data_IF_605933531349
#
_entry.id   IF_605933531349
#
_cell.length_a   1.000
_cell.length_b   1.000
_cell.length_c   1.000
_cell.angle_alpha   90.00
_cell.angle_beta   90.00
_cell.angle_gamma   90.00
#
_symmetry.space_group_name_H-M   'P 1'
#
loop_
_entity.id
_entity.type
_entity.pdbx_description
1 polymer ?
#
# COMPACT_ATOMS: atom_id res chain seq x y z
N UNK A 1 23.36 -3.77 -8.95
CA UNK A 1 21.66 -3.47 -8.48
C UNK A 1 21.94 -4.72 -7.19
N UNK A 2 21.61 -3.92 -6.08
CA UNK A 2 20.94 -5.39 -4.96
C UNK A 2 19.82 -5.75 -5.73
N UNK A 3 19.73 -7.19 -6.44
CA UNK A 3 18.31 -7.60 -6.75
C UNK A 3 17.86 -8.76 -5.46
N UNK A 4 17.06 -7.62 -5.05
CA UNK A 4 16.03 -8.01 -3.86
C UNK A 4 15.52 -9.73 -4.32
N UNK A 5 15.84 -10.99 -4.65
CA UNK A 5 15.29 -11.81 -4.68
C UNK A 5 14.38 -12.42 -3.55
N UNK A 6 12.66 -12.53 -4.08
CA UNK A 6 11.30 -12.94 -3.81
C UNK A 6 12.38 -14.13 -2.65
N UNK A 7 11.39 -14.15 -1.80
CA UNK A 7 11.55 -15.35 -0.26
C UNK A 7 10.56 -16.94 -0.86
N UNK A 8 11.02 -17.43 -1.04
CA UNK A 8 10.12 -18.89 -1.18
C UNK A 8 10.17 -19.60 -0.31
N UNK A 9 9.33 -19.55 0.44
CA UNK A 9 9.30 -20.86 1.53
C UNK A 9 8.64 -21.84 0.85
N UNK A 10 8.83 -23.18 1.28
CA UNK A 10 8.34 -24.24 0.71
C UNK A 10 7.75 -25.67 1.74
N UNK A 11 7.01 -25.77 1.74
CA UNK A 11 6.51 -27.17 2.94
C UNK A 11 5.74 -28.25 2.61
N UNK A 12 5.99 -29.19 3.43
CA UNK A 12 5.28 -30.81 2.61
C UNK A 12 3.43 -30.77 2.55
N UNK A 13 2.48 -30.42 3.07
CA UNK A 13 1.79 -30.61 2.72
C UNK A 13 1.16 -29.22 2.59
N UNK A 14 0.04 -29.03 2.46
CA UNK A 14 -1.34 -27.58 2.23
C UNK A 14 -1.38 -27.62 4.31
N UNK A 15 -1.40 -28.13 4.92
CA UNK A 15 -1.73 -27.50 6.44
C UNK A 15 -0.53 -26.96 6.74
N UNK A 16 0.73 -27.66 6.58
CA UNK A 16 1.96 -26.60 6.56
C UNK A 16 1.94 -25.18 6.26
N UNK A 17 1.35 -24.84 4.49
CA UNK A 17 1.22 -23.86 3.82
C UNK A 17 0.29 -23.03 4.94
N UNK A 18 -1.17 -23.54 5.02
CA UNK A 18 -2.06 -22.64 5.89
C UNK A 18 -1.51 -22.35 7.57
N UNK A 19 -0.93 -23.18 8.04
CA UNK A 19 -0.29 -22.18 9.20
C UNK A 19 0.86 -21.31 9.38
N UNK A 20 1.58 -21.36 8.00
CA UNK A 20 2.80 -20.44 7.84
C UNK A 20 2.35 -19.19 7.27
N UNK A 21 1.40 -19.01 6.35
CA UNK A 21 0.72 -18.28 6.07
C UNK A 21 -0.16 -17.39 6.98
N UNK A 22 -0.82 -18.22 8.02
CA UNK A 22 -1.90 -17.71 9.39
C UNK A 22 -0.73 -16.82 10.05
N UNK A 23 0.59 -17.43 10.74
CA UNK A 23 1.52 -16.86 11.12
C UNK A 23 2.43 -15.59 10.48
N UNK A 24 2.59 -15.70 9.38
CA UNK A 24 3.00 -14.52 8.22
C UNK A 24 1.92 -13.36 8.58
N UNK A 25 0.80 -13.58 8.13
CA UNK A 25 -0.94 -12.53 8.59
C UNK A 25 -0.97 -12.02 9.42
N UNK A 26 -0.61 -12.59 10.57
CA UNK A 26 -0.47 -12.19 12.33
C UNK A 26 0.59 -11.26 12.58
N UNK A 27 1.96 -11.53 11.92
CA UNK A 27 3.02 -11.23 11.64
C UNK A 27 3.06 -9.97 11.37
N UNK A 28 2.43 -9.99 10.00
CA UNK A 28 1.68 -7.97 9.49
C UNK A 28 1.28 -7.49 9.91
N UNK A 29 -0.40 -7.74 10.68
CA UNK A 29 -1.31 -7.16 11.85
C UNK A 29 -0.47 -6.85 13.28
N UNK A 30 0.48 -7.32 13.64
CA UNK A 30 1.13 -7.37 14.58
C UNK A 30 1.98 -5.58 14.27
N UNK A 31 2.58 -5.73 13.16
CA UNK A 31 3.67 -4.79 12.76
C UNK A 31 2.84 -3.36 12.52
N UNK A 32 1.55 -3.53 11.67
CA UNK A 32 1.12 -2.41 11.26
C UNK A 32 0.61 -1.72 12.57
N UNK A 33 0.07 -2.91 13.43
CA UNK A 33 -0.81 -2.14 14.86
C UNK A 33 0.37 -1.49 15.70
N UNK A 34 1.87 -2.11 15.54
CA UNK A 34 2.50 -1.40 16.77
C UNK A 34 3.38 -0.24 15.98
N UNK A 35 3.75 -0.57 15.01
CA UNK A 35 4.88 0.59 14.56
C UNK A 35 4.79 2.41 14.73
N UNK A 36 5.10 2.83 15.42
CA UNK A 36 4.57 4.29 15.53
C UNK A 36 5.32 5.05 14.06
N UNK A 37 4.12 5.78 13.76
CA UNK A 37 4.93 6.90 12.83
C UNK A 37 6.20 7.51 13.14
N UNK A 38 7.22 7.65 11.93
CA UNK A 38 8.18 8.33 12.46
C UNK A 38 7.95 9.98 12.91
N UNK A 39 6.97 10.65 12.03
CA UNK A 39 6.17 11.70 12.91
C UNK A 39 5.58 12.09 14.17
N UNK A 40 5.43 10.99 14.58
CA UNK A 40 4.88 11.34 16.04
C UNK A 40 6.40 11.69 17.10
N UNK A 41 7.06 11.23 16.90
CA UNK A 41 7.84 11.51 17.66
C UNK A 41 9.06 13.10 17.32
N UNK A 42 8.29 13.63 16.77
CA UNK A 42 9.04 15.47 17.06
C UNK A 42 8.08 15.72 17.76
N UNK A 43 6.78 15.83 18.33
CA UNK A 43 5.81 15.92 19.20
C UNK A 43 6.24 15.78 20.34
N UNK A 44 6.87 14.15 20.71
CA UNK A 44 6.89 14.24 22.12
C UNK A 44 8.57 13.97 22.73
N UNK A 45 9.12 15.24 22.11
CA UNK A 45 10.40 15.59 22.61
C UNK A 45 10.29 17.11 23.39
N UNK A 46 9.46 17.90 23.22
CA UNK A 46 9.20 19.36 23.60
C UNK A 46 8.99 19.85 24.67
N UNK A 47 8.92 18.54 25.96
CA UNK A 47 8.36 18.87 27.31
C UNK A 47 9.60 18.60 28.12
N UNK A 48 10.74 18.49 28.12
CA UNK A 48 11.84 18.23 28.58
C UNK A 48 12.89 18.71 29.00
N UNK A 49 13.47 19.86 27.86
CA UNK A 49 14.46 20.76 28.23
C UNK A 49 14.38 22.10 28.73
N UNK A 50 13.15 22.02 29.83
CA UNK A 50 13.49 23.21 30.65
C UNK A 50 14.05 23.12 32.43
N UNK A 51 15.14 23.14 32.68
CA UNK A 51 15.53 23.18 34.04
C UNK A 51 17.09 23.20 33.71
N UNK A 52 18.19 24.35 34.17
CA UNK A 52 19.38 24.22 34.28
C UNK A 52 19.87 24.86 33.37
N UNK A 53 20.62 26.17 33.83
CA UNK A 53 21.07 27.20 33.26
C UNK A 53 22.22 27.47 33.89
N UNK A 54 23.57 27.96 33.53
CA UNK A 54 24.90 28.20 34.50
C UNK A 54 25.46 27.28 35.18
N UNK A 55 26.97 26.90 35.20
CA UNK A 55 27.86 28.50 35.32
C UNK A 55 28.94 28.37 34.08
N UNK A 56 29.68 28.78 33.67
CA UNK A 56 30.94 29.42 32.71
C UNK A 56 32.12 29.14 33.35
N UNK A 57 33.13 28.74 32.26
CA UNK A 57 34.26 29.33 32.78
C UNK A 57 35.75 28.37 31.72
N UNK A 58 36.34 29.47 30.72
CA UNK A 58 37.23 28.64 30.65
C UNK A 58 39.02 28.92 31.04
N UNK A 59 39.86 28.98 30.90
CA UNK A 59 40.72 28.90 29.39
C UNK A 59 42.01 27.78 29.55
N UNK A 60 42.63 27.35 28.31
CA UNK A 60 44.44 27.58 27.93
C UNK A 60 44.81 26.07 28.22
N UNK A 61 46.01 26.03 27.92
CA UNK A 61 47.07 26.82 26.71
C UNK A 61 47.24 25.31 25.92
N UNK A 62 48.34 25.51 24.65
CA UNK A 62 49.32 24.86 24.02
C UNK A 62 49.55 23.65 23.93
N UNK A 63 50.56 23.08 22.81
CA UNK A 63 51.61 24.33 21.99
C UNK A 63 51.72 23.19 20.65
N UNK A 64 51.84 24.13 19.97
CA UNK A 64 52.38 23.63 18.12
C UNK A 64 54.19 22.99 17.85
N UNK A 65 54.51 22.92 16.86
CA UNK A 65 54.54 23.46 15.38
C UNK A 65 55.06 22.41 14.02
N UNK A 66 54.49 23.23 12.92
CA UNK A 66 55.10 22.59 11.77
C UNK A 66 55.28 21.47 10.64
N UNK A 67 55.39 21.72 9.39
CA UNK A 67 55.93 22.67 8.52
C UNK A 67 54.82 22.66 7.69
N UNK A 68 55.66 23.99 6.62
CA UNK A 68 55.28 24.54 5.55
C UNK A 68 55.28 23.56 3.82
N UNK A 69 54.70 23.70 2.35
CA UNK A 69 54.69 25.38 1.58
C UNK A 69 53.98 25.40 0.88
N UNK A 70 53.62 26.41 0.27
CA UNK A 70 53.14 26.97 -1.00
C UNK A 70 54.08 26.86 -2.17
N UNK A 71 53.62 27.22 -3.53
CA UNK A 71 52.49 28.33 -4.00
C UNK A 71 51.71 28.35 -5.47
N UNK A 72 51.05 28.66 -5.94
CA UNK A 72 50.53 29.41 -6.76
C UNK A 72 50.10 29.82 -8.18
N UNK A 73 49.35 29.39 -8.69
CA UNK A 73 48.78 30.40 -9.67
C UNK A 73 47.30 30.44 -10.57
N UNK A 74 45.79 30.60 -10.53
CA UNK A 74 45.73 32.03 -11.62
C UNK A 74 45.43 31.32 -13.37
N UNK A 75 44.89 32.15 -13.78
CA UNK A 75 43.48 33.26 -14.47
C UNK A 75 42.74 32.39 -15.07
N UNK A 76 41.25 32.37 -14.97
CA UNK A 76 40.45 33.07 -15.64
C UNK A 76 40.10 33.41 -17.31
N UNK A 77 38.95 33.50 -17.93
CA UNK A 77 38.31 34.19 -18.25
C UNK A 77 36.94 33.72 -19.17
N UNK A 78 35.83 33.77 -19.27
CA UNK A 78 35.23 34.82 -19.89
C UNK A 78 35.08 35.12 -21.66
N UNK A 79 34.36 35.13 -22.68
CA UNK A 79 32.37 35.78 -22.57
C UNK A 79 32.09 35.60 -24.01
N UNK A 80 30.96 36.24 -23.84
CA UNK A 80 29.73 36.59 -24.71
C UNK A 80 29.48 36.50 -26.03
N UNK A 81 28.21 36.34 -27.29
CA UNK A 81 27.40 37.40 -26.88
C UNK A 81 26.63 36.82 -28.20
N UNK A 82 25.13 36.53 -28.18
CA UNK A 82 24.13 37.50 -28.36
C UNK A 82 23.25 37.17 -29.91
N UNK A 83 21.88 37.53 -29.93
CA UNK A 83 20.96 37.67 -30.87
C UNK A 83 20.64 36.60 -32.13
N UNK A 84 19.41 36.67 -32.48
CA UNK A 84 18.14 37.51 -32.46
C UNK A 84 16.91 36.68 -33.49
N UNK A 85 15.54 37.49 -33.44
CA UNK A 85 14.56 36.91 -34.46
C UNK A 85 13.45 36.08 -33.69
N UNK A 86 12.25 35.89 -34.26
CA UNK A 86 11.64 37.12 -34.65
C UNK A 86 9.90 36.67 -34.53
N UNK A 87 8.80 37.30 -34.79
CA UNK A 87 7.72 37.47 -34.21
C UNK A 87 6.10 36.73 -35.60
N UNK A 88 4.97 36.77 -34.81
CA UNK A 88 3.59 36.89 -35.41
C UNK A 88 3.11 36.67 -34.36
N UNK A 89 1.36 37.09 -33.80
CA UNK A 89 0.43 37.94 -34.32
C UNK A 89 -0.02 38.47 -33.95
N UNK A 90 -1.39 39.62 -34.62
CA UNK A 90 -1.97 40.44 -34.16
C UNK A 90 -3.59 39.90 -33.86
N UNK A 91 -4.23 40.48 -33.19
CA UNK A 91 -5.06 41.60 -32.81
C UNK A 91 -6.57 40.87 -32.24
N UNK A 92 -7.59 41.99 -31.40
CA UNK A 92 -7.57 43.51 -31.77
C UNK A 92 -8.39 44.07 -30.36
N UNK A 93 -9.02 45.30 -30.80
CA UNK A 93 -8.92 45.97 -29.36
C UNK A 93 -10.51 45.99 -28.87
N UNK A 94 -10.84 46.51 -27.51
CA UNK A 94 -12.09 47.32 -27.08
C UNK A 94 -12.40 47.27 -25.38
N UNK A 95 -11.85 48.54 -24.90
CA UNK A 95 -11.86 50.03 -24.64
C UNK A 95 -13.45 49.93 -23.87
N UNK A 96 -14.13 50.57 -23.02
CA UNK A 96 -13.16 51.84 -22.28
C UNK A 96 -14.39 51.76 -20.71
N UNK A 97 -14.75 52.90 -19.72
CA UNK A 97 -13.83 53.60 -19.23
C UNK A 97 -13.51 53.80 -17.67
N UNK A 98 -12.50 54.08 -17.28
CA UNK A 98 -12.58 54.56 -15.48
C UNK A 98 -13.45 55.84 -15.68
N UNK A 99 -14.09 55.58 -14.28
CA UNK A 99 -14.34 56.71 -13.11
C UNK A 99 -13.27 57.25 -12.23
N UNK A 100 -13.48 57.99 -11.86
CA UNK A 100 -12.53 58.20 -10.03
C UNK A 100 -14.11 58.42 -9.14
N UNK A 101 -13.87 58.52 -7.95
CA UNK A 101 -14.43 59.27 -7.09
C UNK A 101 -13.66 58.80 -5.60
N UNK A 102 -13.73 59.92 -4.89
CA UNK A 102 -12.69 60.72 -3.82
C UNK A 102 -13.61 60.01 -2.48
N UNK A 103 -12.29 59.95 -1.52
CA UNK A 103 -12.38 59.30 0.08
C UNK A 103 -13.94 60.19 0.30
N UNK A 104 -14.46 59.02 1.45
CA UNK A 104 -15.06 59.71 2.40
C UNK A 104 -15.12 58.84 4.00
N UNK A 105 -14.31 59.13 4.71
CA UNK A 105 -13.93 58.58 6.30
C UNK A 105 -15.49 58.73 7.30
N UNK A 106 -15.95 57.87 7.52
CA UNK A 106 -17.55 58.10 8.39
C UNK A 106 -16.51 56.88 9.37
N UNK A 107 -16.57 56.94 10.88
CA UNK A 107 -16.33 56.68 11.98
C UNK A 107 -17.45 56.28 12.15
N UNK A 108 -17.60 54.96 12.86
CA UNK A 108 -18.66 54.15 13.85
C UNK A 108 -17.92 53.39 14.96
N UNK A 109 -18.71 53.34 16.38
CA UNK A 109 -18.01 52.88 17.19
C UNK A 109 -17.46 51.89 17.75
N UNK A 110 -16.61 51.19 18.19
CA UNK A 110 -16.04 49.86 18.73
C UNK A 110 -17.08 49.40 20.04
N UNK A 111 -18.22 49.26 20.10
CA UNK A 111 -19.28 48.42 20.92
C UNK A 111 -17.87 46.96 20.79
N UNK A 112 -17.61 47.14 22.27
CA UNK A 112 -16.78 45.88 22.95
C UNK A 112 -17.84 44.90 23.66
N UNK A 113 -18.53 43.93 22.60
CA UNK A 113 -18.85 42.69 23.16
C UNK A 113 -18.12 41.65 23.47
N UNK A 114 -18.20 41.23 25.10
CA UNK A 114 -17.33 40.20 25.81
C UNK A 114 -17.76 39.18 25.81
N UNK A 115 -18.01 38.21 24.58
CA UNK A 115 -18.24 37.14 24.67
C UNK A 115 -17.25 36.57 24.62
N UNK A 116 -16.89 35.45 25.55
CA UNK A 116 -16.11 34.57 25.61
C UNK A 116 -16.55 32.96 25.15
N UNK A 117 -16.05 33.20 23.59
CA UNK A 117 -16.41 32.13 22.27
C UNK A 117 -15.43 31.07 23.18
N UNK A 118 -15.59 30.22 24.12
CA UNK A 118 -15.04 28.87 24.75
C UNK A 118 -14.57 27.98 23.20
N UNK A 119 -13.49 28.30 21.92
CA UNK A 119 -13.80 28.04 20.98
C UNK A 119 -12.89 26.38 21.86
N UNK A 120 -13.39 25.31 22.03
CA UNK A 120 -13.00 24.04 22.58
C UNK A 120 -12.11 23.78 21.28
N UNK A 121 -11.10 23.51 21.15
CA UNK A 121 -9.79 22.92 20.32
C UNK A 121 -10.43 21.60 19.70
N UNK A 122 -10.81 21.84 18.32
CA UNK A 122 -11.05 19.98 18.30
C UNK A 122 -10.29 18.58 19.15
N UNK A 123 -10.92 18.18 19.73
CA UNK A 123 -10.47 16.83 20.28
C UNK A 123 -9.60 16.36 19.05
N UNK A 124 -8.11 16.15 19.59
CA UNK A 124 -7.49 15.55 18.45
C UNK A 124 -7.77 13.77 18.18
N UNK A 125 -8.79 13.50 17.73
CA UNK A 125 -9.86 12.00 17.52
C UNK A 125 -7.78 11.42 16.88
N UNK A 126 -7.46 10.68 17.59
CA UNK A 126 -6.14 9.90 17.10
C UNK A 126 -6.99 8.53 16.63
N UNK A 127 -6.87 8.98 15.19
CA UNK A 127 -7.43 7.62 14.16
C UNK A 127 -6.50 6.28 14.62
N UNK A 128 -7.49 4.74 15.63
CA UNK A 128 -7.35 4.01 15.44
C UNK A 128 -6.66 2.95 14.47
N UNK A 129 -5.24 2.53 14.77
CA UNK A 129 -4.38 2.39 14.06
C UNK A 129 -5.37 0.61 13.36
N UNK A 130 -5.39 0.28 12.35
CA UNK A 130 -5.69 -0.63 11.56
C UNK A 130 -4.93 -1.22 10.58
N UNK A 131 -5.17 -2.83 10.34
CA UNK A 131 -4.18 -3.57 9.73
C UNK A 131 -5.13 -3.60 8.31
N UNK A 132 -4.52 -3.41 7.08
CA UNK A 132 -4.55 -3.49 6.08
C UNK A 132 -4.54 -4.36 5.23
N UNK A 133 -5.53 -5.39 4.89
CA UNK A 133 -5.00 -6.34 4.00
C UNK A 133 -5.81 -6.56 2.66
N UNK A 134 -5.51 -6.67 1.56
CA UNK A 134 -6.11 -7.21 -0.01
C UNK A 134 -6.44 -8.58 0.01
N UNK A 135 -7.33 -9.42 -0.41
CA UNK A 135 -7.32 -10.52 -0.60
C UNK A 135 -7.95 -10.65 -2.14
N UNK A 136 -6.97 -12.27 -2.72
CA UNK A 136 -7.58 -12.75 -4.03
C UNK A 136 -8.73 -13.60 -3.23
N UNK A 137 -9.89 -14.12 -4.34
CA UNK A 137 -10.49 -15.56 -4.28
C UNK A 137 -9.69 -16.62 -4.60
N UNK A 138 -10.42 -17.43 -4.86
CA UNK A 138 -10.17 -18.84 -4.97
C UNK A 138 -9.70 -19.33 -3.99
N UNK A 139 -8.31 -20.56 -3.81
CA UNK A 139 -7.86 -21.78 -3.00
C UNK A 139 -7.60 -20.81 -1.72
N UNK A 140 -6.91 -19.81 -1.88
CA UNK A 140 -6.27 -19.31 -0.65
C UNK A 140 -7.12 -19.05 0.40
N UNK A 141 -8.25 -18.41 -0.01
CA UNK A 141 -9.50 -18.69 1.27
C UNK A 141 -9.75 -19.75 1.76
N UNK A 142 -9.78 -20.93 1.25
CA UNK A 142 -9.31 -22.57 2.39
C UNK A 142 -8.24 -22.59 3.16
N UNK A 143 -7.01 -21.55 2.55
CA UNK A 143 -5.82 -21.73 3.20
C UNK A 143 -5.72 -20.55 4.20
N UNK A 144 -6.73 -19.58 4.22
CA UNK A 144 -6.94 -18.85 5.10
C UNK A 144 -7.95 -19.56 6.32
N UNK A 145 -9.19 -19.66 5.88
CA UNK A 145 -10.01 -20.63 7.04
C UNK A 145 -9.14 -21.61 8.00
N UNK A 146 -8.34 -22.35 7.03
CA UNK A 146 -7.36 -23.58 8.15
C UNK A 146 -6.74 -23.21 8.69
N UNK A 147 -5.77 -22.09 8.25
CA UNK A 147 -4.86 -21.37 9.39
C UNK A 147 -5.51 -19.94 10.51
N UNK A 148 -6.21 -19.34 9.85
CA UNK A 148 -6.35 -18.13 10.90
C UNK A 148 -7.63 -18.77 12.09
N UNK A 149 -8.64 -18.95 11.46
CA UNK A 149 -10.19 -19.52 12.37
C UNK A 149 -9.14 -20.16 13.62
N UNK A 150 -8.51 -20.95 13.76
CA UNK A 150 -7.54 -21.82 14.83
C UNK A 150 -6.62 -20.95 15.68
N UNK A 151 -6.39 -19.69 15.31
CA UNK A 151 -5.46 -18.73 15.65
C UNK A 151 -6.37 -18.02 16.90
N UNK A 152 -5.81 -17.46 18.44
CA UNK A 152 -6.44 -16.68 19.42
C UNK A 152 -6.27 -15.21 19.47
N UNK A 153 -4.45 -14.56 18.41
CA UNK A 153 -3.77 -13.59 18.48
C UNK A 153 -4.53 -12.85 17.36
N UNK A 154 -5.45 -13.27 16.55
CA UNK A 154 -5.91 -12.25 14.98
C UNK A 154 -6.90 -11.07 15.78
N UNK A 155 -6.45 -9.87 15.60
CA UNK A 155 -7.15 -8.98 16.12
C UNK A 155 -8.23 -8.45 14.76
N UNK A 156 -9.18 -9.45 14.56
CA UNK A 156 -10.17 -9.31 13.82
C UNK A 156 -10.87 -7.89 13.45
N UNK A 157 -11.67 -7.48 15.01
CA UNK A 157 -11.95 -6.12 15.08
C UNK A 157 -10.92 -4.73 14.81
N UNK A 158 -10.16 -5.17 14.60
CA UNK A 158 -8.53 -4.36 13.46
C UNK A 158 -8.18 -4.11 12.23
N UNK A 159 -8.94 -5.41 11.68
CA UNK A 159 -9.17 -5.07 10.27
C UNK A 159 -9.59 -4.33 9.38
N UNK A 160 -8.80 -3.76 8.49
CA UNK A 160 -9.64 -3.36 7.40
C UNK A 160 -9.44 -4.49 5.73
N UNK A 161 -10.50 -4.97 5.69
CA UNK A 161 -10.09 -6.18 4.88
C UNK A 161 -10.96 -5.79 2.94
N UNK A 162 -10.26 -5.71 2.08
CA UNK A 162 -10.25 -5.23 0.89
C UNK A 162 -9.76 -7.02 -0.59
N UNK A 163 -10.59 -6.63 -1.04
CA UNK A 163 -10.17 -7.68 -2.20
C UNK A 163 -9.39 -7.11 -3.37
N UNK A 164 -8.69 -8.23 -3.85
CA UNK A 164 -7.73 -7.94 -5.01
C UNK A 164 -8.25 -7.82 -6.53
N UNK A 165 -9.57 -8.52 -6.58
CA UNK A 165 -10.38 -8.79 -7.57
C UNK A 165 -11.65 -9.26 -7.07
N UNK A 166 -12.56 -9.09 -8.25
CA UNK A 166 -13.79 -9.39 -7.90
C UNK A 166 -14.71 -10.05 -8.95
N UNK A 167 -15.54 -11.18 -9.19
CA UNK A 167 -15.81 -11.66 -10.21
C UNK A 167 -17.08 -10.69 -10.25
N UNK A 168 -17.78 -9.84 -11.38
CA UNK A 168 -19.39 -9.29 -11.36
C UNK A 168 -20.53 -9.90 -11.13
N UNK A 169 -20.51 -10.91 -10.39
CA UNK A 169 -21.44 -11.72 -10.25
C UNK A 169 -22.49 -11.61 -8.79
N UNK A 170 -23.62 -12.15 -8.76
CA UNK A 170 -24.41 -12.24 -6.93
C UNK A 170 -23.15 -12.76 -5.99
N UNK A 171 -23.32 -12.33 -5.03
CA UNK A 171 -22.47 -12.61 -3.84
C UNK A 171 -23.12 -14.38 -3.15
N UNK A 172 -24.40 -15.07 -3.72
CA UNK A 172 -24.43 -16.13 -3.20
C UNK A 172 -23.99 -17.08 -3.98
N UNK A 173 -23.84 -16.61 -5.26
CA UNK A 173 -22.54 -17.15 -6.10
C UNK A 173 -21.46 -17.81 -5.60
N UNK A 174 -20.97 -18.70 -6.10
CA UNK A 174 -19.99 -19.59 -5.34
C UNK A 174 -18.62 -19.03 -6.48
N UNK A 175 -18.75 -18.12 -7.66
CA UNK A 175 -17.61 -17.60 -8.25
C UNK A 175 -17.29 -15.91 -7.11
N UNK A 176 -18.03 -15.52 -6.61
CA UNK A 176 -17.74 -13.91 -5.77
C UNK A 176 -16.91 -14.34 -4.42
N UNK A 177 -15.94 -14.09 -4.92
CA UNK A 177 -14.26 -13.56 -3.90
C UNK A 177 -14.89 -13.49 -2.67
N UNK A 178 -15.95 -12.22 -2.34
CA UNK A 178 -16.27 -11.73 -0.98
C UNK A 178 -17.52 -13.27 -0.95
N UNK A 179 -18.23 -13.26 -1.25
CA UNK A 179 -19.60 -14.54 -1.06
C UNK A 179 -18.12 -15.48 -0.24
N UNK A 180 -17.89 -15.81 -1.37
CA UNK A 180 -17.12 -17.07 -0.40
C UNK A 180 -16.35 -17.04 0.59
N UNK A 181 -15.49 -15.71 1.16
CA UNK A 181 -15.10 -15.42 2.07
C UNK A 181 -15.79 -14.86 2.77
N UNK A 182 -16.68 -14.83 2.95
CA UNK A 182 -18.30 -14.84 3.74
C UNK A 182 -18.33 -15.80 4.38
N UNK A 183 -18.69 -16.77 3.52
CA UNK A 183 -19.06 -18.05 3.83
C UNK A 183 -18.30 -18.61 4.41
N UNK A 184 -17.16 -19.20 4.23
CA UNK A 184 -15.52 -19.61 4.88
C UNK A 184 -14.69 -18.80 5.67
N UNK A 185 -15.05 -17.81 5.97
CA UNK A 185 -14.23 -16.88 6.84
C UNK A 185 -14.91 -15.74 7.91
N UNK A 186 -15.83 -14.86 7.08
CA UNK A 186 -15.70 -13.78 8.07
C UNK A 186 -17.59 -14.64 8.98
N UNK A 187 -18.43 -15.33 8.79
CA UNK A 187 -19.67 -15.78 8.86
C UNK A 187 -18.84 -16.79 10.26
N UNK A 188 -18.02 -16.96 10.62
CA UNK A 188 -17.49 -18.08 11.73
C UNK A 188 -16.61 -17.03 12.26
N UNK A 189 -16.27 -15.80 12.53
CA UNK A 189 -15.59 -15.57 13.23
C UNK A 189 -16.36 -15.13 14.73
N UNK A 190 -15.95 -15.46 15.98
CA UNK A 190 -16.41 -15.00 17.18
C UNK A 190 -16.10 -13.58 17.27
N UNK A 191 -16.99 -12.77 16.91
CA UNK A 191 -16.96 -11.12 16.68
C UNK A 191 -16.81 -10.56 18.03
N UNK A 192 -17.60 -11.08 19.44
CA UNK A 192 -17.72 -10.86 20.52
C UNK A 192 -16.43 -11.02 21.02
N UNK A 193 -15.92 -11.86 20.63
CA UNK A 193 -14.33 -12.25 21.02
C UNK A 193 -13.28 -11.43 20.67
N UNK A 194 -12.90 -11.58 19.33
CA UNK A 194 -11.91 -10.65 18.17
C UNK A 194 -12.12 -9.43 17.76
N UNK A 195 -13.80 -8.94 17.80
CA UNK A 195 -14.19 -8.02 17.18
C UNK A 195 -14.33 -8.19 15.51
N UNK A 196 -15.00 -7.31 15.37
CA UNK A 196 -15.78 -7.63 14.10
C UNK A 196 -14.51 -6.69 12.73
N UNK A 197 -14.10 -7.58 11.98
CA UNK A 197 -13.47 -6.64 10.56
C UNK A 197 -14.15 -5.69 9.84
N UNK A 198 -13.64 -4.68 9.54
CA UNK A 198 -14.48 -3.96 8.39
C UNK A 198 -14.28 -4.37 7.58
N UNK A 199 -15.43 -4.99 5.89
CA UNK A 199 -14.63 -5.50 5.14
C UNK A 199 -15.08 -4.45 3.83
N UNK A 200 -14.76 -4.46 2.64
CA UNK A 200 -14.90 -3.28 1.86
C UNK A 200 -14.53 -4.15 0.75
N UNK A 201 -15.74 -4.27 0.00
CA UNK A 201 -16.44 -4.80 -1.08
C UNK A 201 -16.96 -4.10 -1.97
N UNK A 202 -17.44 -4.76 -3.58
CA UNK A 202 -17.92 -4.23 -4.38
C UNK A 202 -19.25 -3.94 -4.26
N UNK A 203 -20.22 -3.13 -4.80
CA UNK A 203 -21.33 -2.76 -4.83
C UNK A 203 -22.22 -4.02 -5.52
N UNK A 204 -22.84 -4.89 -5.34
CA UNK A 204 -23.92 -5.74 -5.58
C UNK A 204 -24.76 -5.26 -6.99
N UNK A 205 -24.92 -3.52 -6.91
CA UNK A 205 -26.30 -3.02 -7.85
C UNK A 205 -25.57 -3.37 -9.11
N UNK A 206 -24.17 -3.08 -9.32
CA UNK A 206 -23.32 -2.57 -9.94
C UNK A 206 -22.64 -3.69 -11.16
N UNK A 207 -22.76 -4.67 -10.72
CA UNK A 207 -22.11 -6.16 -11.08
C UNK A 207 -22.51 -6.13 -12.92
N UNK A 208 -23.30 -5.43 -13.47
CA UNK A 208 -23.95 -5.70 -14.81
C UNK A 208 -23.03 -4.41 -15.47
N UNK A 209 -22.09 -3.68 -14.61
CA UNK A 209 -21.59 -2.05 -15.40
C UNK A 209 -20.05 -2.42 -14.75
N UNK A 210 -19.40 -3.12 -15.68
CA UNK A 210 -18.12 -3.18 -15.18
C UNK A 210 -17.14 -1.91 -14.60
N UNK A 211 -17.24 -1.04 -15.51
CA UNK A 211 -16.64 0.43 -15.22
C UNK A 211 -17.34 0.97 -14.01
N UNK A 212 -18.71 1.05 -14.02
CA UNK A 212 -19.02 1.71 -12.32
C UNK A 212 -18.66 1.17 -11.43
N UNK A 213 -18.93 -0.23 -11.53
CA UNK A 213 -18.31 -1.07 -10.68
C UNK A 213 -17.13 -0.51 -10.47
N UNK A 214 -15.71 -0.47 -10.79
CA UNK A 214 -14.44 -0.36 -11.07
C UNK A 214 -14.69 1.11 -10.25
N UNK A 215 -14.94 1.99 -10.50
CA UNK A 215 -14.86 3.64 -9.99
C UNK A 215 -15.64 3.50 -8.68
N UNK A 216 -16.78 3.09 -8.75
CA UNK A 216 -17.21 2.66 -7.09
C UNK A 216 -16.37 1.92 -6.24
N UNK A 217 -15.48 0.82 -6.27
CA UNK A 217 -14.50 0.34 -5.82
C UNK A 217 -13.44 1.20 -5.37
N UNK A 218 -12.92 1.79 -6.40
CA UNK A 218 -12.07 2.68 -6.68
C UNK A 218 -12.12 3.85 -5.16
N UNK A 219 -13.50 4.68 -5.52
CA UNK A 219 -13.94 5.34 -4.43
C UNK A 219 -14.25 5.00 -3.24
N UNK A 220 -14.43 3.66 -2.47
CA UNK A 220 -14.01 3.32 -1.24
C UNK A 220 -12.87 3.45 -1.26
N UNK A 221 -11.61 3.16 -1.94
CA UNK A 221 -10.43 2.79 -1.77
C UNK A 221 -9.77 4.17 -1.05
N UNK A 222 -10.10 4.98 -1.58
CA UNK A 222 -10.01 6.72 -1.91
C UNK A 222 -10.74 7.00 -0.52
N UNK A 223 -11.59 6.37 -0.12
CA UNK A 223 -12.05 6.92 1.04
C UNK A 223 -11.52 6.09 2.51
N UNK A 224 -10.97 5.31 2.13
CA UNK A 224 -10.45 4.02 3.07
C UNK A 224 -9.27 4.80 3.26
N UNK A 225 -8.44 5.45 2.35
CA UNK A 225 -6.84 5.57 2.18
C UNK A 225 -6.85 7.39 2.32
N UNK A 226 -7.30 8.09 2.30
CA UNK A 226 -7.75 9.48 1.93
C UNK A 226 -7.09 10.02 3.32
N UNK A 227 -6.72 9.43 4.80
CA UNK A 227 -6.79 9.84 5.91
C UNK A 227 -4.74 9.95 5.95
N UNK A 228 -4.01 10.31 4.71
CA UNK A 228 -2.56 10.77 4.57
C UNK A 228 -2.54 11.62 3.29
N UNK A 229 -2.96 13.33 3.82
CA UNK A 229 -2.72 13.85 2.77
C UNK A 229 -1.18 13.30 1.18
N UNK A 230 -1.45 13.71 0.34
CA UNK A 230 -0.51 13.13 -1.03
C UNK A 230 -0.45 11.71 -0.95
N UNK A 231 -1.53 10.88 -0.63
CA UNK A 231 -1.50 9.84 -1.02
C UNK A 231 -1.48 8.85 -2.05
N UNK A 232 -0.37 8.84 -3.21
CA UNK A 232 -0.71 8.69 -4.41
C UNK A 232 -1.14 7.43 -5.18
N UNK A 233 -0.83 6.10 -4.03
CA UNK A 233 -1.68 4.94 -4.37
C UNK A 233 -1.50 4.26 -3.16
N UNK A 234 -2.62 3.10 -2.91
CA UNK A 234 -3.13 2.70 -1.48
C UNK A 234 -2.27 1.75 -1.06
N UNK A 235 -1.63 1.83 0.02
CA UNK A 235 -0.19 1.32 0.49
C UNK A 235 -0.90 0.08 1.59
N UNK A 236 -1.06 -0.82 0.95
CA UNK A 236 -1.73 -2.20 1.82
C UNK A 236 -0.64 -2.58 3.26
N UNK A 237 -0.55 -3.08 4.28
CA UNK A 237 0.41 -3.70 5.00
C UNK A 237 0.78 -5.24 4.82
N UNK A 238 -0.30 -5.77 4.47
CA UNK A 238 -0.05 -7.20 3.31
C UNK A 238 -1.21 -7.35 2.51
N UNK A 239 -0.44 -7.78 1.33
CA UNK A 239 -1.06 -7.81 -0.25
C UNK A 239 -0.96 -9.59 -0.28
N UNK A 240 -2.36 -10.17 -0.31
CA UNK A 240 -2.42 -11.98 -0.47
C UNK A 240 -2.89 -12.17 -1.97
N UNK A 241 -2.01 -12.98 -2.50
CA UNK A 241 -2.58 -13.46 -4.09
C UNK A 241 -2.38 -15.17 -4.29
N UNK A 242 -3.31 -15.34 -4.81
CA UNK A 242 -3.08 -16.84 -5.38
C UNK A 242 -2.56 -16.58 -6.77
N UNK A 243 -1.95 -17.31 -7.64
CA UNK A 243 -1.49 -17.65 -8.70
C UNK A 243 -2.39 -18.75 -9.56
N UNK A 244 -2.76 -18.59 -10.65
CA UNK A 244 -3.73 -19.22 -11.50
C UNK A 244 -2.09 -20.06 -12.74
N UNK A 245 -2.88 -21.15 -13.03
CA UNK A 245 -2.18 -21.91 -13.49
C UNK A 245 -1.62 -21.45 -15.16
N UNK A 246 -2.34 -20.33 -15.87
CA UNK A 246 -1.73 -18.99 -16.68
C UNK A 246 -0.51 -17.79 -16.36
N UNK A 247 -0.07 -18.11 -15.26
CA UNK A 247 -0.18 -16.67 -14.39
C UNK A 247 -0.30 -15.62 -13.97
N UNK A 248 -2.27 -15.98 -14.27
CA UNK A 248 -2.85 -14.38 -13.99
C UNK A 248 -2.78 -14.55 -12.27
N UNK A 249 -2.91 -13.12 -11.81
CA UNK A 249 -2.97 -13.01 -10.32
C UNK A 249 -4.28 -11.73 -10.31
N UNK A 250 -4.96 -11.88 -9.16
CA UNK A 250 -6.35 -11.27 -9.35
C UNK A 250 -7.11 -11.10 -10.03
N UNK A 251 -7.48 -10.43 -11.25
CA UNK A 251 -7.79 -10.80 -12.82
C UNK A 251 -7.25 -9.94 -13.95
N UNK A 252 -5.66 -9.84 -13.39
CA UNK A 252 -5.06 -9.68 -14.57
C UNK A 252 -4.59 -11.09 -15.12
N UNK A 253 -4.77 -10.84 -16.59
CA UNK A 253 -4.44 -11.90 -17.29
C UNK A 253 -3.33 -11.75 -18.73
N UNK A 254 -2.24 -12.39 -18.85
CA UNK A 254 -1.10 -12.32 -19.87
C UNK A 254 -1.45 -11.92 -21.06
N UNK A 255 -2.34 -12.27 -21.92
CA UNK A 255 -2.89 -11.42 -22.52
C UNK A 255 -3.43 -10.09 -23.04
N UNK A 256 -3.85 -9.48 -21.53
CA UNK A 256 -4.29 -8.53 -21.41
C UNK A 256 -3.58 -7.03 -20.78
N UNK A 257 -2.76 -6.79 -22.26
CA UNK A 257 -1.88 -5.83 -22.39
C UNK A 257 -2.01 -4.68 -21.74
N UNK A 258 -3.93 -4.09 -22.14
CA UNK A 258 -4.26 -3.05 -21.71
C UNK A 258 -3.60 -2.87 -19.87
N UNK A 259 -4.67 -4.04 -19.67
CA UNK A 259 -4.52 -4.04 -17.53
C UNK A 259 -3.69 -3.99 -17.32
N UNK A 260 -1.94 -4.78 -17.95
CA UNK A 260 -0.96 -4.90 -17.63
C UNK A 260 0.18 -3.62 -17.69
N UNK A 261 -0.31 -2.85 -18.27
CA UNK A 261 0.04 -1.17 -18.56
C UNK A 261 -0.21 -0.05 -18.19
N UNK A 262 -1.68 -0.32 -17.12
CA UNK A 262 -2.25 0.42 -16.82
C UNK A 262 -1.55 1.40 -15.13
N UNK A 263 -1.03 2.18 -15.20
CA UNK A 263 -0.46 2.94 -14.39
C UNK A 263 -0.76 4.44 -13.44
N UNK A 264 -2.15 4.78 -13.56
CA UNK A 264 -2.90 5.49 -13.13
C UNK A 264 -4.10 5.15 -12.30
N UNK A 265 -5.10 4.15 -12.34
CA UNK A 265 -5.70 3.83 -12.09
C UNK A 265 -5.41 2.81 -11.08
N UNK A 266 -6.49 2.79 -9.96
CA UNK A 266 -6.15 2.02 -8.84
C UNK A 266 -7.24 0.87 -9.21
N UNK A 267 -8.31 0.51 -9.53
CA UNK A 267 -9.09 -0.25 -9.99
C UNK A 267 -9.27 -0.07 -11.53
N UNK A 268 -9.57 -1.37 -12.23
CA UNK A 268 -9.85 -1.32 -13.61
C UNK A 268 -11.39 -2.46 -13.84
N UNK A 269 -11.83 -2.09 -14.86
CA UNK A 269 -12.89 -3.58 -15.04
C UNK A 269 -12.31 -4.28 -15.98
N UNK A 270 -12.31 -5.15 -15.66
CA UNK A 270 -11.57 -6.46 -16.90
C UNK A 270 -13.41 -7.24 -17.75
N UNK A 271 -12.95 -7.36 -18.74
CA UNK A 271 -14.25 -7.68 -19.99
C UNK A 271 -13.50 -8.82 -20.18
N UNK A 272 -14.71 -10.02 -20.71
CA UNK A 272 -14.00 -11.00 -21.85
C UNK A 272 -13.16 -11.75 -21.23
N UNK A 273 -12.97 -11.88 -19.54
CA UNK A 273 -11.58 -12.95 -19.53
C UNK A 273 -12.26 -13.92 -19.72
N UNK A 274 -10.95 -14.61 -20.19
CA UNK A 274 -10.59 -16.14 -20.93
C UNK A 274 -10.99 -17.33 -19.74
N UNK A 275 -11.49 -17.06 -18.57
CA UNK A 275 -12.14 -18.45 -17.89
C UNK A 275 -12.80 -17.65 -16.81
N UNK A 276 -13.86 -18.70 -16.56
CA UNK A 276 -14.97 -18.35 -15.22
C UNK A 276 -16.08 -16.99 -15.76
N UNK A 277 -15.97 -16.46 -14.91
CA UNK A 277 -17.17 -15.30 -15.04
C UNK A 277 -16.26 -14.28 -15.54
N UNK A 278 -16.65 -13.64 -17.00
CA UNK A 278 -16.32 -12.86 -18.10
C UNK A 278 -15.79 -11.49 -17.83
N UNK A 279 -16.95 -11.04 -16.55
CA UNK A 279 -16.98 -9.64 -16.44
C UNK A 279 -16.84 -9.55 -14.62
N UNK A 280 -14.96 -8.88 -14.47
CA UNK A 280 -14.48 -8.48 -13.19
C UNK A 280 -14.30 -7.07 -12.63
N UNK A 281 -13.46 -6.82 -11.67
CA UNK A 281 -12.37 -5.87 -11.78
C UNK A 281 -11.17 -6.14 -11.00
N UNK A 282 -10.21 -5.61 -11.50
CA UNK A 282 -9.21 -5.83 -10.69
C UNK A 282 -8.27 -4.56 -10.10
N UNK A 283 -7.59 -4.91 -9.39
CA UNK A 283 -6.45 -4.08 -8.25
C UNK A 283 -5.33 -3.81 -9.64
N UNK A 284 -5.25 -2.83 -9.73
CA UNK A 284 -3.68 -2.54 -10.82
C UNK A 284 -2.61 -3.04 -10.73
N UNK A 285 -1.46 -3.73 -11.23
CA UNK A 285 0.08 -3.51 -10.59
C UNK A 285 0.22 -2.35 -10.08
N UNK A 286 0.40 -1.16 -10.46
CA UNK A 286 0.98 -0.16 -9.57
C UNK A 286 0.61 -0.58 -7.89
N UNK A 287 -0.85 -0.87 -7.35
CA UNK A 287 -1.70 -0.84 -6.40
C UNK A 287 -0.77 -1.93 -6.10
N UNK A 288 -0.99 -3.31 -6.48
CA UNK A 288 -0.14 -4.27 -5.41
C UNK A 288 0.89 -4.24 -5.61
N UNK A 289 1.84 -3.66 -6.27
CA UNK A 289 3.30 -3.05 -6.15
C UNK A 289 3.87 -2.31 -4.73
N UNK A 290 2.54 -1.38 -4.84
CA UNK A 290 2.50 -0.58 -3.56
C UNK A 290 3.02 -0.95 -2.21
N UNK A 291 2.27 -2.33 -1.76
CA UNK A 291 2.20 -2.43 -0.46
C UNK A 291 3.21 -2.95 0.26
N UNK A 292 3.25 -2.53 1.61
CA UNK A 292 4.54 -2.84 2.51
C UNK A 292 4.84 -4.36 2.24
N UNK A 293 3.99 -5.51 2.35
CA UNK A 293 4.40 -6.85 1.84
C UNK A 293 3.47 -7.15 0.26
N UNK A 294 3.76 -7.96 -0.51
CA UNK A 294 2.86 -8.64 -1.26
C UNK A 294 3.14 -10.45 -0.78
N UNK A 295 2.41 -11.35 -0.37
CA UNK A 295 2.42 -12.50 -0.48
C UNK A 295 2.10 -13.47 -1.42
N UNK A 296 2.38 -14.47 -2.59
CA UNK A 296 1.74 -15.35 -3.27
C UNK A 296 1.65 -16.61 -2.73
N UNK A 297 0.38 -17.46 -2.83
CA UNK A 297 -0.17 -18.51 -1.73
C UNK A 297 -0.64 -19.52 -3.23
N UNK A 298 0.37 -20.54 -3.40
CA UNK A 298 0.61 -21.17 -4.76
C UNK A 298 0.27 -22.64 -4.44
N UNK A 299 -0.25 -23.49 -4.45
CA UNK A 299 -0.20 -25.16 -4.19
C UNK A 299 -0.63 -25.86 -4.98
N UNK A 300 0.33 -27.00 -5.43
CA UNK A 300 -0.81 -28.00 -5.90
C UNK A 300 0.34 -28.47 -7.44
N UNK A 301 0.72 -29.28 -7.45
CA UNK A 301 1.66 -30.20 -8.84
C UNK A 301 1.42 -29.27 -10.03
N UNK A 302 0.06 -29.26 -10.14
CA UNK A 302 -0.69 -28.19 -11.30
C UNK A 302 0.28 -26.68 -11.44
N UNK A 303 0.92 -26.68 -10.65
CA UNK A 303 1.83 -24.99 -10.68
C UNK A 303 3.14 -24.98 -10.83
N UNK A 304 3.59 -26.13 -10.94
CA UNK A 304 4.95 -26.32 -11.07
C UNK A 304 5.72 -25.36 -12.48
N UNK A 305 4.77 -25.72 -13.85
CA UNK A 305 5.04 -25.49 -15.08
C UNK A 305 4.69 -23.65 -14.96
N UNK A 306 4.30 -23.17 -14.88
CA UNK A 306 3.87 -21.51 -14.17
C UNK A 306 4.83 -21.28 -13.13
N UNK A 307 5.47 -21.48 -12.24
CA UNK A 307 6.39 -21.15 -11.45
C UNK A 307 7.33 -21.57 -11.51
N UNK A 308 7.99 -22.53 -12.54
CA UNK A 308 9.04 -22.33 -13.36
C UNK A 308 8.78 -21.14 -14.43
N UNK A 309 8.29 -20.78 -15.04
CA UNK A 309 8.14 -19.76 -15.99
C UNK A 309 8.49 -18.38 -15.08
N UNK A 310 7.87 -18.17 -13.86
CA UNK A 310 7.59 -16.99 -12.80
C UNK A 310 9.34 -17.08 -12.62
N UNK A 311 9.77 -17.90 -11.99
CA UNK A 311 10.99 -18.03 -11.62
C UNK A 311 12.12 -17.41 -12.38
N UNK A 312 12.53 -18.51 -13.41
CA UNK A 312 13.53 -19.09 -14.30
C UNK A 312 13.20 -18.13 -15.56
N UNK A 313 12.05 -17.51 -16.15
CA UNK A 313 12.00 -17.21 -17.48
C UNK A 313 10.86 -15.63 -17.00
N UNK A 314 11.35 -14.52 -15.95
CA UNK A 314 10.83 -13.65 -16.38
C UNK A 314 10.39 -12.40 -17.30
N UNK A 315 10.96 -12.53 -18.39
CA UNK A 315 10.93 -11.94 -19.68
C UNK A 315 9.88 -12.68 -20.21
N UNK A 316 8.92 -13.48 -20.34
CA UNK A 316 7.85 -13.51 -20.61
C UNK A 316 6.76 -12.83 -20.12
N UNK A 317 6.76 -12.48 -19.01
CA UNK A 317 5.78 -10.83 -18.64
C UNK A 317 4.37 -11.04 -17.85
N UNK A 318 4.46 -12.60 -17.13
CA UNK A 318 3.36 -12.58 -16.81
C UNK A 318 2.70 -12.15 -15.74
N UNK A 319 1.30 -11.58 -15.58
CA UNK A 319 1.44 -11.08 -14.40
C UNK A 319 1.75 -11.25 -12.80
N UNK A 320 1.85 -12.15 -12.69
CA UNK A 320 2.57 -12.83 -11.45
C UNK A 320 4.51 -12.41 -11.38
N UNK A 321 4.99 -12.33 -12.52
CA UNK A 321 6.49 -12.14 -12.95
C UNK A 321 6.62 -10.52 -12.95
N UNK A 322 5.41 -9.88 -13.24
CA UNK A 322 5.85 -8.34 -13.15
C UNK A 322 5.67 -7.83 -11.53
N UNK A 323 4.67 -8.59 -10.85
CA UNK A 323 4.45 -8.13 -9.76
C UNK A 323 6.00 -8.73 -8.85
N UNK A 324 6.16 -9.71 -9.22
CA UNK A 324 7.35 -10.48 -8.62
C UNK A 324 8.94 -9.66 -8.45
N UNK A 325 9.12 -9.11 -10.04
CA UNK A 325 9.71 -7.83 -9.79
C UNK A 325 9.80 -6.93 -9.13
N UNK A 326 8.41 -6.52 -9.77
CA UNK A 326 8.36 -5.03 -9.78
C UNK A 326 7.82 -4.04 -7.83
N UNK A 327 7.69 -5.86 -7.33
CA UNK A 327 7.96 -5.84 -5.48
C UNK A 327 8.89 -6.09 -5.38
N UNK A 328 9.78 -6.85 -5.56
CA UNK A 328 11.05 -7.61 -5.45
C UNK A 328 11.72 -7.06 -3.72
N UNK A 329 12.13 -7.57 -3.23
CA UNK A 329 12.02 -7.67 -1.77
C UNK A 329 11.29 -7.31 -0.59
N UNK A 330 10.15 -6.89 -1.11
CA UNK A 330 8.73 -7.19 -0.37
C UNK A 330 7.91 -8.79 -0.96
N UNK A 331 8.22 -9.36 -1.78
CA UNK A 331 7.84 -10.79 -2.21
C UNK A 331 7.77 -11.58 -1.39
N UNK A 332 7.15 -12.36 -0.72
CA UNK A 332 7.66 -13.88 -0.32
C UNK A 332 6.10 -14.92 -1.24
N UNK A 333 6.73 -16.22 -0.89
CA UNK A 333 5.82 -17.14 -1.88
C UNK A 333 5.73 -17.85 -0.25
N UNK A 334 4.48 -18.54 -0.47
CA UNK A 334 4.43 -19.88 -0.08
C UNK A 334 3.41 -21.06 -0.47
N UNK A 335 4.22 -21.88 -0.64
CA UNK A 335 4.08 -23.24 -1.80
C UNK A 335 4.17 -24.24 -1.32
N UNK A 336 3.48 -25.66 -1.68
CA UNK A 336 4.12 -27.04 -0.99
C UNK A 336 5.37 -27.48 -2.01
N UNK A 337 6.06 -28.23 -1.57
CA UNK A 337 6.73 -29.06 -2.79
C UNK A 337 5.99 -29.43 -4.02
N UNK A 338 5.43 -29.71 -4.19
CA UNK A 338 4.83 -30.04 -5.25
C UNK A 338 4.63 -29.07 -6.25
N UNK A 339 4.29 -28.06 -6.14
CA UNK A 339 4.41 -26.60 -6.33
C UNK A 339 6.09 -26.34 -7.30
N UNK A 340 6.60 -27.13 -6.33
CA UNK A 340 8.01 -26.69 -6.97
C UNK A 340 8.67 -27.84 -7.59
N UNK A 341 7.93 -28.85 -8.12
CA UNK A 341 8.54 -29.66 -9.03
C UNK A 341 9.02 -29.35 -10.34
N UNK A 342 10.50 -29.36 -10.57
CA UNK A 342 11.04 -29.08 -11.24
C UNK A 342 11.03 -27.14 -11.68
N UNK A 343 11.42 -26.37 -10.41
CA UNK A 343 11.50 -25.35 -10.43
C UNK A 343 13.09 -24.91 -9.35
N UNK A 344 13.82 -24.40 -10.35
CA UNK A 344 15.49 -23.50 -9.89
C UNK A 344 15.15 -22.69 -8.58
N UNK A 345 14.65 -22.39 -7.56
CA UNK A 345 14.38 -21.46 -6.52
C UNK A 345 15.37 -21.77 -5.37
N UNK A 346 16.12 -21.05 -4.46
CA UNK A 346 16.60 -20.76 -3.44
C UNK A 346 15.71 -21.08 -2.53
N UNK A 347 14.94 -22.54 -2.15
CA UNK A 347 14.36 -22.14 -0.75
C UNK A 347 14.89 -21.84 0.62
N UNK A 348 13.97 -21.01 1.31
CA UNK A 348 14.18 -20.74 2.71
C UNK A 348 13.24 -20.97 3.90
N UNK A 349 13.97 -21.62 4.64
CA UNK A 349 13.61 -22.32 5.99
C UNK A 349 12.13 -21.38 6.37
N UNK A 350 10.55 -21.44 6.72
CA UNK A 350 10.28 -20.48 7.42
C UNK A 350 10.52 -20.56 8.92
N UNK A 351 10.52 -18.95 9.13
CA UNK A 351 10.61 -19.18 10.75
C UNK A 351 9.54 -18.99 11.54
N UNK A 352 9.25 -19.25 11.67
CA UNK A 352 7.55 -19.12 12.54
C UNK A 352 7.76 -17.99 13.87
N UNK A 353 6.97 -17.13 13.93
CA UNK A 353 6.94 -16.01 15.03
C UNK A 353 6.49 -16.34 16.18
N UNK A 354 7.17 -16.57 17.41
CA UNK A 354 7.05 -17.07 18.42
C UNK A 354 5.52 -16.07 18.78
N UNK A 355 4.47 -16.24 19.23
CA UNK A 355 3.58 -15.17 19.25
C UNK A 355 4.05 -14.23 20.37
N UNK A 356 4.19 -12.99 19.98
CA UNK A 356 5.24 -11.73 20.94
C UNK A 356 3.91 -11.85 22.18
N UNK A 357 3.46 -12.28 23.73
CA UNK A 357 2.86 -12.04 24.52
C UNK A 357 2.51 -10.20 24.58
N UNK A 358 1.44 -9.51 23.85
CA UNK A 358 1.82 -7.97 24.10
C UNK A 358 2.03 -8.05 25.57
N UNK A 359 2.70 -8.29 26.22
CA UNK A 359 2.23 -8.03 27.91
C UNK A 359 1.80 -6.09 27.84
N UNK A 360 0.52 -5.85 27.96
CA UNK A 360 0.25 -4.77 28.22
C UNK A 360 0.61 -4.35 29.98
N UNK A 361 1.37 -3.36 29.65
CA UNK A 361 1.66 -2.73 30.84
C UNK A 361 1.13 -1.50 31.27
#
# INVERSE_FOLDING_TARGET
MTTNVPKVYAFHDFSDVAIAVADYVVYAQNHALTVKNKNDRKHSNTSLNSINSAVAAEPSQNTIPSTATHPVHLKKNKSHTLLNHGVHDQTGNAAAPMKNYSNINIEREKEKDNSRDNKESPLNVVKEKRFRIALSGGSLIQVLHEGLLKRDDVQWGKWDIYFADERLVPFDSENSNYGLAKRKIFDLIDTKKYGKPKVYHVNEKLIKDPQECADNYEKILIKGFAGRDSVKLPMFDLFLLGCAPDGHIASLFPNFQETLREKLAWVVPVEGAPSGPSNRISLTIPVICHSHRVAFVVEGSTKAPVLKTIMERPEKGLPSSIVNEGAAGRVSWFVDNDALSDVFVTKKAYKFRSAQKVTVG
#
